data_IF_401869457692
#
_entry.id   IF_401869457692
#
_cell.length_a   1.000
_cell.length_b   1.000
_cell.length_c   1.000
_cell.angle_alpha   90.00
_cell.angle_beta   90.00
_cell.angle_gamma   90.00
#
_symmetry.space_group_name_H-M   'P 1'
#
loop_
_entity.id
_entity.type
_entity.pdbx_description
1 polymer ?
#
# COMPACT_ATOMS: atom_id res chain seq x y z
N UNK A 1 13.43 15.32 8.44
CA UNK A 1 12.58 15.58 10.17
C UNK A 1 11.66 14.50 10.57
N UNK A 2 12.14 13.95 11.73
CA UNK A 2 11.12 12.98 12.06
C UNK A 2 10.14 13.92 12.63
N UNK A 3 8.77 13.16 12.44
CA UNK A 3 7.60 14.40 13.05
C UNK A 3 6.89 13.17 14.84
N UNK A 4 6.80 13.90 15.69
CA UNK A 4 6.64 12.65 16.92
C UNK A 4 5.09 13.01 17.30
N UNK A 5 4.09 14.07 16.06
CA UNK A 5 2.90 14.28 16.52
C UNK A 5 2.62 13.54 15.33
N UNK A 6 1.05 12.84 15.35
CA UNK A 6 0.06 12.50 14.83
C UNK A 6 -0.60 13.14 13.56
N UNK A 7 -0.82 12.89 12.61
CA UNK A 7 -1.48 13.98 11.29
C UNK A 7 -3.13 13.07 10.63
N UNK A 8 -3.84 13.52 10.75
CA UNK A 8 -4.88 13.42 9.87
C UNK A 8 -5.20 13.85 8.61
N UNK A 9 -4.96 12.87 7.56
CA UNK A 9 -4.90 12.67 5.97
C UNK A 9 -6.06 12.00 5.29
N UNK A 10 -5.76 11.71 3.92
CA UNK A 10 -7.28 11.01 3.58
C UNK A 10 -6.47 10.17 2.61
N UNK A 11 -6.79 9.08 2.08
CA UNK A 11 -6.19 8.58 0.86
C UNK A 11 -7.32 9.48 -0.20
N UNK A 12 -6.57 9.81 -1.37
CA UNK A 12 -6.43 10.76 -2.89
C UNK A 12 -6.89 9.92 -3.91
N UNK A 13 -6.91 8.21 -4.24
CA UNK A 13 -7.66 7.48 -5.02
C UNK A 13 -6.34 7.09 -5.45
N UNK A 14 -5.22 7.54 -5.74
CA UNK A 14 -3.48 7.23 -5.95
C UNK A 14 -3.24 6.12 -5.80
N UNK A 15 -2.89 5.03 -6.29
CA UNK A 15 -2.18 3.55 -5.66
C UNK A 15 -1.44 3.22 -6.77
N UNK A 16 -0.10 2.19 -5.98
CA UNK A 16 0.29 1.66 -6.23
C UNK A 16 0.06 0.05 -6.41
N UNK A 17 0.57 -1.00 -7.92
CA UNK A 17 -0.10 -1.88 -7.72
C UNK A 17 1.44 -2.67 -7.40
N UNK A 18 1.22 -3.81 -6.81
CA UNK A 18 1.76 -4.77 -5.72
C UNK A 18 3.03 -5.17 -6.32
N UNK A 19 4.20 -5.63 -6.62
CA UNK A 19 5.12 -6.03 -7.22
C UNK A 19 4.82 -7.50 -7.26
N UNK A 20 5.57 -8.18 -8.48
CA UNK A 20 5.56 -9.82 -8.92
C UNK A 20 6.30 -9.95 -7.95
N UNK A 21 7.55 -9.78 -7.49
CA UNK A 21 8.66 -10.65 -7.30
C UNK A 21 8.19 -11.06 -6.06
N UNK A 22 8.73 -12.33 -5.49
CA UNK A 22 8.83 -12.86 -4.08
C UNK A 22 10.35 -12.31 -3.72
N UNK A 23 10.40 -11.36 -2.82
CA UNK A 23 12.00 -10.82 -2.24
C UNK A 23 12.55 -12.20 -1.39
N UNK A 24 13.65 -12.52 -1.56
CA UNK A 24 13.95 -13.96 -1.09
C UNK A 24 13.34 -15.06 -1.00
N UNK A 25 14.04 -15.91 -0.39
CA UNK A 25 13.36 -17.56 -0.64
C UNK A 25 12.34 -17.88 -0.04
N UNK A 26 11.39 -18.27 -1.13
CA UNK A 26 9.91 -18.46 -0.73
C UNK A 26 9.95 -19.48 0.44
N UNK A 27 9.05 -19.83 1.23
CA UNK A 27 9.08 -20.57 2.51
C UNK A 27 8.26 -21.72 1.95
N UNK A 28 8.30 -23.19 2.46
CA UNK A 28 7.80 -24.45 1.26
C UNK A 28 5.87 -24.59 1.44
N UNK A 29 5.77 -23.17 2.83
CA UNK A 29 4.05 -23.47 2.60
C UNK A 29 3.71 -22.20 1.45
N UNK A 30 4.50 -21.58 1.03
CA UNK A 30 4.04 -20.09 0.10
C UNK A 30 3.41 -20.98 -1.23
N UNK A 31 2.22 -20.50 -1.27
CA UNK A 31 0.99 -20.76 -2.03
C UNK A 31 1.04 -19.85 -3.87
N UNK A 32 1.67 -18.55 -3.79
CA UNK A 32 1.60 -17.93 -5.08
C UNK A 32 2.55 -18.10 -5.88
N UNK A 33 2.18 -18.52 -7.21
CA UNK A 33 3.31 -18.80 -7.96
C UNK A 33 2.69 -18.37 -9.45
N UNK A 34 3.89 -18.21 -10.35
CA UNK A 34 3.34 -17.85 -11.81
C UNK A 34 4.35 -18.55 -12.66
N UNK A 35 4.00 -19.42 -13.95
CA UNK A 35 4.30 -19.99 -14.71
C UNK A 35 5.34 -18.59 -15.44
N UNK A 36 6.22 -18.62 -15.77
CA UNK A 36 7.34 -17.35 -16.64
C UNK A 36 7.22 -17.50 -18.25
N UNK A 37 6.67 -19.03 -18.79
CA UNK A 37 6.44 -19.14 -19.82
C UNK A 37 5.05 -18.72 -20.34
N UNK A 38 4.07 -19.23 -19.71
CA UNK A 38 2.54 -19.20 -20.26
C UNK A 38 2.13 -17.89 -19.42
N UNK A 39 2.69 -17.29 -18.32
CA UNK A 39 1.72 -16.33 -17.05
C UNK A 39 0.81 -16.80 -16.25
N UNK A 40 0.55 -18.13 -16.40
CA UNK A 40 -0.29 -18.78 -15.79
C UNK A 40 -0.23 -18.49 -14.51
N UNK A 41 -1.25 -18.02 -13.43
CA UNK A 41 -0.90 -17.60 -11.90
C UNK A 41 -1.52 -19.18 -10.97
N UNK A 42 -1.02 -19.50 -10.20
CA UNK A 42 -1.06 -20.31 -9.12
C UNK A 42 -1.10 -20.58 -7.45
N UNK A 43 -2.38 -20.87 -6.85
CA UNK A 43 -2.33 -20.42 -5.62
C UNK A 43 -2.34 -21.93 -4.92
N UNK A 44 -1.37 -22.47 -4.88
CA UNK A 44 -1.30 -24.14 -4.44
C UNK A 44 -0.24 -24.64 -4.28
N UNK A 45 0.28 -24.97 -3.02
CA UNK A 45 1.41 -25.88 -2.89
C UNK A 45 1.72 -25.94 -3.30
N UNK A 46 0.99 -27.05 -3.62
CA UNK A 46 1.49 -28.68 -4.59
C UNK A 46 1.72 -28.59 -6.04
N UNK A 47 1.91 -27.41 -6.54
CA UNK A 47 2.50 -26.87 -8.37
C UNK A 47 3.98 -26.64 -8.07
N UNK A 48 4.46 -26.07 -6.45
CA UNK A 48 5.94 -26.08 -6.37
C UNK A 48 6.43 -27.51 -6.24
N UNK A 49 6.21 -28.78 -5.80
CA UNK A 49 7.45 -29.63 -6.44
C UNK A 49 7.41 -30.23 -7.07
N UNK A 50 6.24 -30.07 -8.52
CA UNK A 50 6.07 -30.00 -9.74
C UNK A 50 7.22 -29.63 -10.25
N UNK A 51 6.85 -28.38 -10.17
CA UNK A 51 7.55 -27.37 -11.57
C UNK A 51 8.02 -26.47 -10.95
N UNK A 52 8.53 -26.43 -9.58
CA UNK A 52 10.17 -25.54 -9.02
C UNK A 52 10.98 -26.24 -9.97
N UNK A 53 11.73 -24.76 -10.54
CA UNK A 53 12.99 -25.07 -11.15
C UNK A 53 12.54 -25.23 -12.53
N UNK A 54 11.59 -25.47 -13.17
CA UNK A 54 11.06 -25.29 -14.87
C UNK A 54 10.54 -24.59 -15.21
N UNK A 55 10.80 -23.35 -14.59
CA UNK A 55 10.07 -21.90 -14.97
C UNK A 55 8.66 -21.62 -14.23
N UNK A 56 8.80 -22.06 -12.98
CA UNK A 56 7.64 -21.40 -12.06
C UNK A 56 8.59 -20.99 -10.79
N UNK A 57 7.92 -19.50 -10.72
CA UNK A 57 8.28 -18.24 -9.88
C UNK A 57 7.53 -17.98 -8.71
N UNK A 58 8.08 -17.91 -7.43
CA UNK A 58 7.54 -17.32 -6.51
C UNK A 58 6.99 -15.59 -6.77
N UNK A 59 5.73 -15.50 -6.45
CA UNK A 59 4.98 -14.22 -6.47
C UNK A 59 4.64 -13.95 -5.31
N UNK A 60 3.96 -12.21 -5.12
CA UNK A 60 3.36 -12.10 -4.25
C UNK A 60 1.73 -12.29 -3.95
N UNK A 61 1.63 -12.20 -2.53
CA UNK A 61 -0.04 -12.88 -2.86
C UNK A 61 -0.42 -11.31 -3.31
N UNK A 62 0.00 -9.86 -3.35
CA UNK A 62 -0.55 -8.25 -3.85
C UNK A 62 -0.69 -9.08 -5.43
N UNK A 63 0.07 -9.25 -5.93
CA UNK A 63 0.26 -8.93 -7.21
C UNK A 63 -0.60 -10.43 -8.12
N UNK A 64 -0.61 -11.78 -7.29
CA UNK A 64 -1.29 -13.17 -7.66
C UNK A 64 -3.27 -11.98 -7.91
N UNK A 65 -3.49 -11.52 -6.62
CA UNK A 65 -4.97 -11.00 -6.56
C UNK A 65 -5.20 -9.65 -7.47
N UNK A 66 -4.12 -9.01 -7.66
CA UNK A 66 -3.82 -7.31 -8.17
C UNK A 66 -4.70 -6.49 -7.62
N UNK A 67 -3.62 -6.27 -6.55
CA UNK A 67 -3.91 -5.49 -5.33
C UNK A 67 -3.14 -4.50 -5.34
N UNK A 68 -3.28 -3.82 -4.65
CA UNK A 68 -2.15 -2.33 -4.43
C UNK A 68 -1.47 -2.80 -3.31
N UNK A 69 0.06 -2.15 -3.62
CA UNK A 69 0.58 -2.12 -2.43
C UNK A 69 0.65 -1.36 -1.08
N UNK A 70 0.65 -0.21 -2.25
CA UNK A 70 0.45 1.18 -1.04
C UNK A 70 -0.48 1.85 -1.62
N UNK A 71 -1.10 2.78 -0.78
CA UNK A 71 -2.33 4.06 -1.73
C UNK A 71 -1.80 5.74 -0.94
N UNK A 72 -2.07 6.15 -2.16
CA UNK A 72 -1.29 7.68 -1.99
C UNK A 72 -2.14 8.18 -0.51
N UNK A 73 -1.82 9.00 -0.07
CA UNK A 73 -2.52 9.59 0.81
C UNK A 73 -1.95 11.35 0.44
N UNK A 74 -3.21 12.16 0.94
CA UNK A 74 -2.58 13.73 0.93
C UNK A 74 -3.84 14.37 1.93
N UNK A 75 -3.11 15.96 1.73
CA UNK A 75 -3.62 16.85 2.60
C UNK A 75 -4.27 17.97 1.74
N UNK A 76 -4.95 18.75 2.41
CA UNK A 76 -5.73 19.92 1.35
C UNK A 76 -5.30 21.31 1.78
N UNK A 77 -5.19 21.90 0.64
CA UNK A 77 -4.68 23.28 0.81
C UNK A 77 -4.99 24.16 -0.06
N UNK A 78 -5.61 25.29 -0.14
CA UNK A 78 -6.48 26.28 -0.61
C UNK A 78 -7.31 25.55 -1.50
N UNK A 79 -8.01 24.77 -1.18
CA UNK A 79 -9.30 23.93 -1.48
C UNK A 79 -8.71 22.96 -2.68
N UNK A 80 -7.49 22.82 -2.71
CA UNK A 80 -6.88 22.12 -3.64
C UNK A 80 -6.68 20.03 -2.60
N UNK A 81 -6.63 19.50 -3.76
CA UNK A 81 -5.28 18.37 -3.16
C UNK A 81 -4.25 18.50 -3.42
N UNK A 82 -2.96 18.12 -2.38
CA UNK A 82 -1.87 18.05 -1.64
C UNK A 82 -1.37 16.71 -2.03
N UNK A 83 -1.05 15.37 -2.79
CA UNK A 83 -0.41 14.42 -2.28
C UNK A 83 1.01 14.44 -1.62
N UNK A 84 1.13 14.05 -0.12
CA UNK A 84 2.18 13.91 0.79
C UNK A 84 3.07 12.45 0.30
N UNK A 85 2.54 11.67 -0.35
CA UNK A 85 3.30 10.31 -0.19
C UNK A 85 2.29 9.18 -0.17
N UNK A 86 2.89 7.76 0.14
CA UNK A 86 2.23 6.87 0.04
C UNK A 86 2.40 6.10 1.42
N UNK A 87 1.46 5.30 1.73
CA UNK A 87 0.77 4.22 2.83
C UNK A 87 1.14 2.93 2.57
N UNK A 88 2.11 2.61 3.63
CA UNK A 88 2.03 0.50 2.84
C UNK A 88 1.69 -0.12 4.38
N UNK A 89 1.55 -0.97 4.17
CA UNK A 89 1.62 -1.97 5.90
C UNK A 89 -0.59 -2.01 5.75
N UNK A 90 -0.81 -1.62 5.13
CA UNK A 90 -2.55 -1.85 4.87
C UNK A 90 -3.12 -3.02 4.92
N UNK A 91 -3.92 -2.99 5.26
CA UNK A 91 -4.87 -4.79 5.17
C UNK A 91 -5.34 -4.94 3.94
N UNK A 92 -4.88 -6.21 4.19
CA UNK A 92 -5.36 -7.14 2.40
C UNK A 92 -7.33 -6.27 1.99
N UNK A 93 -7.66 -5.90 2.95
CA UNK A 93 -9.06 -5.34 2.19
C UNK A 93 -9.23 -4.11 1.64
N UNK A 94 -8.05 -3.07 2.37
CA UNK A 94 -8.16 -2.20 1.60
C UNK A 94 -6.87 -1.68 0.34
N UNK A 95 -6.28 -3.13 0.60
CA UNK A 95 -5.27 -3.00 -0.74
C UNK A 95 -6.00 -3.96 -1.68
N UNK A 96 -7.20 -4.63 -1.64
CA UNK A 96 -7.81 -4.88 -2.72
C UNK A 96 -9.13 -3.98 -3.33
N UNK A 97 -9.43 -3.03 -2.22
CA UNK A 97 -10.43 -2.15 -2.82
C UNK A 97 -9.85 -0.78 -2.95
N UNK A 98 -8.79 -0.44 -3.22
CA UNK A 98 -7.98 0.95 -3.12
C UNK A 98 -8.97 2.01 -3.27
N UNK A 99 -10.08 2.40 -4.67
CA UNK A 99 -11.05 3.65 -4.58
C UNK A 99 -12.18 3.14 -3.70
N UNK A 100 -12.34 1.96 -3.08
CA UNK A 100 -13.72 2.33 -2.44
C UNK A 100 -13.29 3.32 -1.30
N UNK A 101 -11.80 3.36 -0.71
CA UNK A 101 -11.31 4.35 0.35
C UNK A 101 -11.29 5.41 -0.06
N UNK A 102 -11.12 6.18 -1.11
CA UNK A 102 -10.90 7.46 -1.79
C UNK A 102 -11.66 8.14 -0.74
N UNK A 103 -10.91 9.75 -0.53
CA UNK A 103 -11.57 10.82 0.53
C UNK A 103 -11.81 10.28 1.81
N UNK A 104 -11.51 8.63 2.28
CA UNK A 104 -11.23 8.56 3.57
C UNK A 104 -10.55 8.79 4.39
N UNK A 105 -10.19 9.72 5.68
CA UNK A 105 -9.62 10.15 6.50
C UNK A 105 -9.10 9.15 7.28
N UNK A 106 -7.89 9.60 7.50
CA UNK A 106 -7.10 8.36 8.58
C UNK A 106 -6.35 9.16 10.06
N UNK A 107 -6.02 9.04 10.14
CA UNK A 107 -4.86 9.16 11.26
C UNK A 107 -3.27 8.19 11.18
N UNK A 108 -2.38 8.92 11.00
CA UNK A 108 -0.99 8.64 10.92
C UNK A 108 0.20 8.79 11.86
N UNK A 109 0.88 8.13 12.15
CA UNK A 109 2.01 8.32 12.68
C UNK A 109 2.96 7.89 12.85
N UNK A 110 4.39 8.17 13.28
CA UNK A 110 5.45 7.69 13.35
C UNK A 110 6.31 7.88 11.55
N UNK A 111 6.05 8.69 11.19
CA UNK A 111 6.33 9.66 10.30
C UNK A 111 7.95 10.11 9.98
N UNK A 112 8.58 10.48 8.57
CA UNK A 112 9.10 11.16 8.40
C UNK A 112 8.96 12.16 7.58
N UNK A 113 9.33 13.88 7.75
CA UNK A 113 8.94 14.20 6.63
C UNK A 113 10.21 14.72 6.14
N UNK A 114 10.21 14.41 4.36
CA UNK A 114 11.61 14.66 3.19
C UNK A 114 11.49 16.19 3.15
N UNK A 115 12.47 16.22 2.65
CA UNK A 115 13.50 18.01 2.22
C UNK A 115 11.86 18.21 1.33
N UNK A 116 11.69 17.79 0.39
CA UNK A 116 10.86 18.19 -0.65
C UNK A 116 8.99 17.86 -0.24
N UNK A 117 8.51 18.18 1.35
CA UNK A 117 7.62 17.76 1.49
C UNK A 117 6.92 16.36 1.67
N UNK A 118 7.31 15.22 1.39
CA UNK A 118 6.91 14.13 1.30
C UNK A 118 6.92 13.64 2.49
N UNK A 119 5.50 12.72 2.71
CA UNK A 119 6.03 11.78 4.15
C UNK A 119 6.67 10.50 3.97
N UNK A 120 7.55 10.00 4.84
CA UNK A 120 8.09 8.22 4.63
C UNK A 120 7.82 7.86 5.32
N UNK A 121 7.59 6.75 5.57
CA UNK A 121 7.46 5.40 6.77
C UNK A 121 6.32 5.60 7.73
N UNK A 122 5.02 6.39 7.58
CA UNK A 122 4.03 6.88 7.54
C UNK A 122 3.38 5.18 8.24
N UNK A 123 2.62 5.15 9.47
CA UNK A 123 1.90 3.83 9.99
C UNK A 123 0.42 4.49 10.11
N UNK A 124 -0.80 3.82 9.35
CA UNK A 124 -2.04 3.91 9.71
C UNK A 124 -2.55 3.46 11.00
N UNK A 125 -2.79 4.20 12.16
CA UNK A 125 -3.08 4.11 13.47
C UNK A 125 -4.89 4.38 13.44
N UNK A 126 -5.47 4.49 12.14
CA UNK A 126 -6.90 3.75 12.30
C UNK A 126 -7.50 5.28 11.23
N UNK A 127 -8.92 5.00 11.10
CA UNK A 127 -9.92 6.16 10.39
C UNK A 127 -10.27 6.65 10.96
N UNK A 128 -10.39 8.21 10.52
CA UNK A 128 -11.44 8.87 11.45
C UNK A 128 -12.35 9.71 10.51
N UNK A 129 -13.82 8.44 10.77
CA UNK A 129 -14.86 8.56 10.19
C UNK A 129 -15.83 9.97 10.68
N UNK A 130 -15.22 10.51 12.01
CA UNK A 130 -16.08 11.95 12.33
C UNK A 130 -14.90 13.20 11.66
N UNK A 131 -14.04 13.23 10.50
CA UNK A 131 -13.59 14.13 9.99
C UNK A 131 -13.61 14.05 8.40
N UNK A 132 -14.09 15.49 7.45
CA UNK A 132 -13.87 14.98 6.31
C UNK A 132 -12.93 15.34 5.78
N UNK A 133 -12.53 14.44 4.90
CA UNK A 133 -11.07 14.78 3.97
C UNK A 133 -11.16 16.82 3.55
N UNK A 134 -12.14 17.17 3.53
CA UNK A 134 -11.54 18.95 3.29
C UNK A 134 -10.70 19.41 4.41
N UNK A 135 -11.30 18.37 5.93
CA UNK A 135 -10.88 19.36 7.00
C UNK A 135 -9.27 18.98 7.54
N UNK A 136 -8.86 17.83 6.24
CA UNK A 136 -7.46 17.40 6.35
C UNK A 136 -6.13 18.76 6.04
N UNK A 137 -5.48 19.78 6.37
CA UNK A 137 -4.89 20.48 6.43
C UNK A 137 -3.60 20.44 5.87
N UNK A 138 -3.15 21.31 5.01
CA UNK A 138 -1.55 21.02 5.06
C UNK A 138 -0.73 21.31 6.05
N UNK A 139 -1.32 22.65 6.82
CA UNK A 139 -0.84 23.16 7.89
C UNK A 139 -0.35 22.39 8.91
N UNK A 140 -0.88 20.95 9.12
CA UNK A 140 -0.60 20.12 10.54
C UNK A 140 0.98 19.92 10.03
N UNK A 141 1.73 19.90 8.98
CA UNK A 141 3.27 19.40 8.40
C UNK A 141 3.89 20.90 8.70
N UNK A 142 3.51 21.86 9.41
CA UNK A 142 4.59 22.60 9.28
C UNK A 142 4.91 23.10 10.89
#
# INVERSE_FOLDING_TARGET
KELTETIDCFFTGGYKLATREYKGNAPESWLYWEDEKTGEKFNENKYRDYYFGEGLAPITKGYYYGWASSLEIGLMKDGKVVPIGYLSGLTDEIKANPLDYKYKVIEVGAMELTEDGKLRHGKMLGFRDDKDYMECSLEQLK
#
